data_IF_607917833566
#
_entry.id   IF_607917833566
#
_cell.length_a   1.000
_cell.length_b   1.000
_cell.length_c   1.000
_cell.angle_alpha   90.00
_cell.angle_beta   90.00
_cell.angle_gamma   90.00
#
_symmetry.space_group_name_H-M   'P 1'
#
loop_
_entity.id
_entity.type
_entity.pdbx_description
1 polymer ?
#
# COMPACT_ATOMS: atom_id res chain seq x y z
N UNK A 1 3.82 1.91 8.84
CA UNK A 1 4.01 2.87 8.39
C UNK A 1 5.02 3.80 8.38
N UNK A 2 5.45 4.07 8.00
CA UNK A 2 6.99 5.26 8.31
C UNK A 2 6.59 6.36 8.73
N UNK A 3 5.63 6.81 8.16
CA UNK A 3 4.88 8.17 8.89
C UNK A 3 3.70 8.09 9.86
N UNK A 4 3.52 6.51 10.85
CA UNK A 4 3.14 6.92 11.99
C UNK A 4 3.92 7.82 12.79
N UNK A 5 3.13 8.48 14.27
CA UNK A 5 3.52 8.84 14.75
C UNK A 5 4.86 8.35 16.45
N UNK A 6 5.37 8.93 16.97
CA UNK A 6 6.22 8.25 17.71
C UNK A 6 5.42 7.26 18.79
N UNK A 7 5.44 6.36 19.24
CA UNK A 7 5.09 5.16 20.15
C UNK A 7 5.58 5.98 21.94
N UNK A 8 4.53 5.82 22.61
CA UNK A 8 5.26 6.93 23.79
C UNK A 8 5.99 5.47 24.21
N UNK A 9 6.98 5.83 25.39
CA UNK A 9 7.59 4.85 25.56
C UNK A 9 6.47 4.42 27.49
N UNK A 10 6.73 2.94 28.22
CA UNK A 10 6.32 3.02 29.00
C UNK A 10 6.89 3.64 30.54
N UNK A 11 7.24 4.54 30.28
CA UNK A 11 7.86 5.29 30.96
C UNK A 11 7.27 6.44 30.96
N UNK A 12 6.48 6.76 29.89
CA UNK A 12 6.16 8.36 29.71
C UNK A 12 6.69 9.28 28.54
N UNK A 13 8.34 9.01 27.93
CA UNK A 13 8.73 9.16 27.45
C UNK A 13 8.94 9.33 26.01
N UNK A 14 8.96 10.42 25.02
CA UNK A 14 8.44 10.59 23.64
C UNK A 14 10.03 10.06 23.10
N UNK A 15 9.45 8.75 22.50
CA UNK A 15 10.48 7.93 21.78
C UNK A 15 10.89 8.41 19.98
N UNK A 16 11.87 8.55 19.69
CA UNK A 16 11.55 9.15 18.19
C UNK A 16 11.21 8.43 16.77
N UNK A 17 10.32 8.56 16.33
CA UNK A 17 9.47 8.42 15.05
C UNK A 17 10.47 8.10 13.50
N UNK A 18 10.62 7.37 12.84
CA UNK A 18 11.11 7.05 11.85
C UNK A 18 11.06 8.54 10.83
N UNK A 19 9.54 9.31 11.22
CA UNK A 19 9.62 10.17 10.49
C UNK A 19 10.71 11.51 10.44
N UNK A 20 11.17 11.60 11.96
CA UNK A 20 11.87 12.54 12.72
C UNK A 20 12.85 12.86 11.84
N UNK A 21 13.65 11.52 10.68
CA UNK A 21 15.02 11.33 9.50
C UNK A 21 14.54 11.72 8.60
N UNK A 22 13.19 12.40 7.84
CA UNK A 22 12.70 12.57 7.00
C UNK A 22 12.24 14.21 6.90
N UNK A 23 13.47 14.86 5.94
CA UNK A 23 13.10 16.08 5.09
C UNK A 23 11.90 16.30 4.53
N UNK A 24 11.62 15.14 3.61
CA UNK A 24 10.51 15.32 3.00
C UNK A 24 9.83 14.16 2.86
N UNK A 25 8.43 13.99 2.40
CA UNK A 25 7.54 12.60 2.49
C UNK A 25 6.83 12.87 1.45
N UNK A 26 6.42 11.85 0.75
CA UNK A 26 5.13 11.87 -0.37
C UNK A 26 4.40 10.31 0.05
N UNK A 27 3.18 11.18 0.04
CA UNK A 27 1.93 9.78 0.11
C UNK A 27 1.33 10.25 -1.30
N UNK A 28 1.60 9.20 -1.96
CA UNK A 28 0.20 8.14 -3.02
C UNK A 28 -0.83 7.91 -2.69
N UNK A 29 -2.02 8.79 -3.15
CA UNK A 29 -3.28 8.67 -2.78
C UNK A 29 -3.88 8.12 -4.04
N UNK A 30 -5.14 7.62 -3.68
CA UNK A 30 -5.91 6.55 -5.01
C UNK A 30 -7.32 6.72 -4.04
N UNK A 31 -8.19 6.14 -5.23
CA UNK A 31 -9.61 5.41 -4.62
C UNK A 31 -8.91 4.12 -4.11
N UNK A 32 -9.90 3.73 -3.10
CA UNK A 32 -9.55 2.62 -2.58
C UNK A 32 -9.66 1.57 -3.75
N UNK A 33 -10.44 1.68 -4.31
CA UNK A 33 -11.42 0.22 -5.66
C UNK A 33 -10.40 0.58 -6.72
N UNK A 34 -9.21 1.76 -6.85
CA UNK A 34 -8.80 1.85 -7.83
C UNK A 34 -7.35 0.71 -7.50
N UNK A 35 -6.95 1.25 -6.25
CA UNK A 35 -6.04 0.21 -5.08
C UNK A 35 -5.91 -0.83 -5.27
N UNK A 36 -7.50 -1.34 -4.89
CA UNK A 36 -7.86 -3.01 -5.23
C UNK A 36 -7.82 -3.70 -6.37
N UNK A 37 -8.38 -2.98 -7.69
CA UNK A 37 -8.11 -3.25 -9.01
C UNK A 37 -6.61 -3.55 -9.22
N UNK A 38 -5.80 -2.29 -9.29
CA UNK A 38 -4.22 -2.52 -9.42
C UNK A 38 -4.05 -3.73 -8.44
N UNK A 39 -4.03 -3.99 -7.79
CA UNK A 39 -3.32 -5.04 -6.88
C UNK A 39 -3.87 -6.51 -7.72
N UNK A 40 -4.71 -6.65 -7.93
CA UNK A 40 -5.22 -7.69 -8.60
C UNK A 40 -4.49 -7.98 -10.02
N UNK A 41 -4.93 -6.92 -10.32
CA UNK A 41 -4.24 -7.06 -12.34
C UNK A 41 -2.59 -7.29 -12.04
N UNK A 42 -1.98 -6.55 -11.32
CA UNK A 42 -0.53 -6.76 -10.81
C UNK A 42 -0.17 -8.74 -10.25
N UNK A 43 -1.68 -9.26 -9.62
CA UNK A 43 -1.17 -10.44 -8.78
C UNK A 43 -1.32 -11.57 -9.99
N UNK A 44 -2.08 -10.91 -11.35
CA UNK A 44 -2.54 -12.25 -12.50
C UNK A 44 -1.34 -11.81 -12.92
N UNK A 45 -1.00 -10.41 -13.53
CA UNK A 45 0.23 -10.81 -14.61
C UNK A 45 1.89 -11.16 -13.49
N UNK A 46 2.01 -11.22 -12.10
CA UNK A 46 3.09 -11.52 -12.03
C UNK A 46 3.32 -13.31 -11.62
N UNK A 47 1.15 -13.68 -11.70
CA UNK A 47 1.25 -15.36 -11.99
C UNK A 47 1.65 -16.26 -13.24
N UNK A 48 1.56 -14.80 -13.91
CA UNK A 48 1.77 -15.22 -15.13
C UNK A 48 3.76 -15.26 -15.75
N UNK A 49 4.28 -14.82 -14.76
CA UNK A 49 5.70 -14.71 -14.99
C UNK A 49 6.56 -15.13 -13.78
N UNK A 50 6.44 -13.62 -12.42
CA UNK A 50 7.71 -14.34 -11.61
C UNK A 50 7.33 -15.30 -10.70
N UNK A 51 5.44 -15.89 -11.00
CA UNK A 51 5.23 -16.95 -9.56
C UNK A 51 5.70 -17.96 -10.60
N UNK A 52 5.93 -18.26 -11.84
CA UNK A 52 6.20 -19.21 -12.66
C UNK A 52 7.98 -20.33 -12.11
N UNK A 53 8.57 -19.07 -11.38
CA UNK A 53 9.73 -19.89 -11.22
C UNK A 53 9.50 -20.56 -10.03
N UNK A 54 9.91 -21.91 -9.72
CA UNK A 54 9.85 -22.60 -8.38
C UNK A 54 10.51 -22.17 -7.47
N UNK A 55 11.18 -20.96 -7.26
CA UNK A 55 11.95 -20.80 -6.44
C UNK A 55 11.27 -19.19 -5.59
N UNK A 56 10.00 -19.23 -6.25
CA UNK A 56 9.27 -18.01 -6.29
C UNK A 56 8.13 -18.40 -5.15
N UNK A 57 8.31 -17.74 -3.61
CA UNK A 57 7.48 -18.35 -2.56
C UNK A 57 6.07 -17.82 -2.54
N UNK A 58 5.52 -17.15 -4.47
CA UNK A 58 4.40 -17.12 -4.88
C UNK A 58 3.93 -18.07 -5.69
N UNK A 59 4.81 -19.31 -5.67
CA UNK A 59 4.74 -20.49 -6.85
C UNK A 59 3.53 -21.35 -7.15
N UNK A 60 2.80 -21.63 -5.35
CA UNK A 60 2.04 -21.92 -5.05
C UNK A 60 0.85 -21.35 -5.85
N UNK A 61 0.45 -20.14 -6.22
CA UNK A 61 -0.24 -19.41 -6.93
C UNK A 61 -0.50 -19.61 -8.05
N UNK A 62 0.92 -20.59 -8.72
CA UNK A 62 1.15 -20.38 -10.27
C UNK A 62 0.12 -21.51 -11.31
N UNK A 63 -0.27 -22.52 -10.37
CA UNK A 63 -1.63 -23.40 -11.05
C UNK A 63 -2.84 -22.70 -10.54
N UNK A 64 -3.17 -21.65 -10.06
CA UNK A 64 -4.45 -21.34 -10.16
C UNK A 64 -4.78 -20.98 -11.65
N UNK A 65 -6.11 -21.21 -12.22
CA UNK A 65 -6.89 -20.77 -13.15
C UNK A 65 -7.20 -19.17 -12.87
N UNK A 66 -7.72 -18.32 -13.86
CA UNK A 66 -7.72 -16.80 -13.72
C UNK A 66 -9.03 -16.32 -12.80
N UNK A 67 -9.92 -17.52 -12.74
CA UNK A 67 -10.68 -16.51 -11.90
C UNK A 67 -10.56 -17.42 -10.46
N UNK A 68 -9.97 -18.23 -9.77
CA UNK A 68 -9.39 -18.54 -8.77
C UNK A 68 -8.47 -17.65 -8.20
N UNK A 69 -7.47 -17.17 -9.18
CA UNK A 69 -6.39 -16.40 -8.80
C UNK A 69 -6.96 -14.73 -8.57
N UNK A 70 -8.06 -14.52 -9.04
CA UNK A 70 -8.72 -13.25 -8.56
C UNK A 70 -9.35 -13.27 -7.40
N UNK A 71 -10.16 -14.32 -7.21
CA UNK A 71 -10.93 -14.69 -6.05
C UNK A 71 -9.84 -14.88 -4.96
N UNK A 72 -8.87 -15.09 -5.18
CA UNK A 72 -7.73 -15.53 -4.18
C UNK A 72 -7.13 -13.99 -3.56
N UNK A 73 -6.59 -13.36 -5.15
CA UNK A 73 -6.03 -11.90 -4.94
C UNK A 73 -7.35 -10.77 -4.37
N UNK A 74 -8.75 -11.08 -4.51
CA UNK A 74 -9.52 -9.89 -3.75
C UNK A 74 -9.46 -10.68 -2.01
N UNK A 75 -9.55 -12.27 -2.41
CA UNK A 75 -9.47 -12.40 -0.34
C UNK A 75 -8.59 -12.06 0.58
N UNK A 76 -6.99 -12.04 -0.30
CA UNK A 76 -5.52 -11.15 0.30
C UNK A 76 -6.00 -10.20 0.76
N UNK A 77 -6.69 -9.18 -0.35
CA UNK A 77 -6.74 -7.94 -0.56
C UNK A 77 -7.87 -7.44 0.64
N UNK A 78 -9.04 -8.20 0.69
CA UNK A 78 -9.90 -7.96 1.60
C UNK A 78 -9.58 -8.33 3.57
N UNK A 79 -8.31 -9.28 3.52
CA UNK A 79 -8.32 -9.56 4.77
C UNK A 79 -6.93 -9.18 4.94
N UNK A 80 -6.38 -8.78 4.17
CA UNK A 80 -5.01 -8.15 4.56
C UNK A 80 -4.31 -6.72 4.67
N UNK A 81 -4.61 -6.39 2.75
CA UNK A 81 -4.11 -5.11 2.72
C UNK A 81 -5.60 -3.89 2.66
N UNK A 82 -6.36 -4.30 2.80
CA UNK A 82 -7.38 -3.40 2.98
C UNK A 82 -7.06 -2.60 4.34
N UNK A 83 -7.42 -3.54 5.36
CA UNK A 83 -7.43 -3.52 6.81
C UNK A 83 -6.16 -2.41 6.99
N UNK A 84 -5.04 -3.22 6.79
CA UNK A 84 -4.05 -2.51 6.81
C UNK A 84 -3.66 -1.11 5.78
N UNK A 85 -3.96 -0.82 4.53
CA UNK A 85 -4.30 0.49 4.45
C UNK A 85 -4.84 1.59 5.02
N UNK A 86 -6.31 0.95 5.97
CA UNK A 86 -7.57 1.91 6.46
C UNK A 86 -6.75 2.06 7.50
N UNK A 87 -6.22 0.98 8.68
CA UNK A 87 -6.14 1.24 9.99
C UNK A 87 -4.51 1.88 10.04
N UNK A 88 -3.50 1.49 9.10
CA UNK A 88 -2.13 1.86 9.54
C UNK A 88 -1.97 3.00 8.44
N UNK A 89 -2.29 2.85 7.03
CA UNK A 89 -1.89 3.96 5.88
C UNK A 89 -2.35 4.72 5.93
N UNK A 90 -3.52 4.91 5.70
CA UNK A 90 -4.30 6.14 5.17
C UNK A 90 -4.60 7.35 6.36
N UNK A 91 -4.29 6.81 7.94
CA UNK A 91 -3.91 7.76 8.31
C UNK A 91 -2.69 8.76 8.93
N UNK A 92 -1.98 8.62 7.97
CA UNK A 92 -0.69 8.84 7.68
C UNK A 92 -0.54 10.08 7.11
N UNK A 93 -1.70 9.96 5.98
CA UNK A 93 -1.59 10.43 4.51
C UNK A 93 -1.60 12.29 5.25
N UNK A 94 -2.07 12.53 6.34
CA UNK A 94 -2.00 14.24 6.82
C UNK A 94 -0.57 14.35 7.20
N UNK A 95 0.15 13.50 6.99
CA UNK A 95 1.31 13.81 7.90
C UNK A 95 2.63 13.77 6.75
N UNK A 96 2.16 13.67 5.40
CA UNK A 96 3.23 14.03 4.19
C UNK A 96 3.37 15.52 4.22
N UNK A 97 4.75 15.51 3.18
CA UNK A 97 4.94 17.05 2.72
C UNK A 97 3.97 17.27 1.49
N UNK A 98 3.83 15.83 0.65
CA UNK A 98 3.08 16.15 -0.72
C UNK A 98 2.28 15.24 -0.61
N UNK A 99 1.20 15.61 -1.44
CA UNK A 99 0.25 14.25 -1.60
C UNK A 99 -0.36 14.25 -2.68
N UNK A 100 0.00 13.59 -3.45
CA UNK A 100 -0.08 13.09 -5.21
C UNK A 100 -0.99 11.87 -5.16
N UNK A 101 -2.64 12.22 -5.69
CA UNK A 101 -3.60 11.19 -5.91
C UNK A 101 -3.60 11.11 -7.86
N UNK A 102 -3.63 9.69 -8.15
CA UNK A 102 -3.68 9.14 -8.92
C UNK A 102 -5.09 8.43 -9.01
N UNK A 103 -6.02 8.77 -10.13
CA UNK A 103 -7.08 8.30 -10.73
C UNK A 103 -6.97 6.60 -11.36
N UNK A 104 -7.71 6.23 -11.77
CA UNK A 104 -7.80 4.75 -12.11
C UNK A 104 -6.43 3.77 -13.17
N UNK A 105 -6.28 5.21 -13.91
CA UNK A 105 -5.39 4.56 -15.44
C UNK A 105 -4.18 5.38 -14.29
N UNK A 106 -3.62 5.45 -13.30
CA UNK A 106 -2.64 5.53 -12.63
C UNK A 106 -1.91 6.94 -13.40
N UNK A 107 -2.63 7.72 -14.00
CA UNK A 107 -2.29 9.34 -13.93
C UNK A 107 -2.62 9.88 -12.75
N UNK A 108 -2.02 10.82 -12.59
CA UNK A 108 -1.83 12.39 -11.56
C UNK A 108 -2.72 13.03 -12.17
N UNK A 109 -3.83 13.53 -10.96
CA UNK A 109 -5.14 14.57 -10.98
C UNK A 109 -4.70 15.61 -10.15
N UNK A 110 -3.72 15.41 -9.02
CA UNK A 110 -3.96 16.39 -7.95
C UNK A 110 -3.31 16.30 -7.17
N UNK A 111 -2.12 17.67 -6.69
CA UNK A 111 -1.29 17.72 -6.03
C UNK A 111 -1.58 19.07 -4.85
N UNK A 112 -0.94 17.96 -3.67
CA UNK A 112 -1.42 18.46 -2.44
C UNK A 112 0.12 19.23 -1.58
N UNK A 113 0.71 20.14 -1.47
CA UNK A 113 1.83 20.41 -1.07
C UNK A 113 1.53 21.31 0.34
N UNK A 114 1.94 20.74 1.35
CA UNK A 114 1.96 21.67 2.74
C UNK A 114 2.44 22.78 2.13
N UNK A 115 1.86 23.82 3.37
CA UNK A 115 2.39 25.49 3.28
C UNK A 115 3.45 25.21 4.18
N UNK A 116 4.28 26.20 4.12
CA UNK A 116 5.57 26.45 4.71
C UNK A 116 5.42 27.50 5.39
#
# INVERSE_FOLDING_TARGET
>A
NVLAPARVSALGEPTLAVSDFFDFSIYIDAATEHVRQWYIDRFLDLRQTAFADERSYFHRYASLDDDAARAKASQIWGAINKPNLVENVLPTRGRATLVLRKESDHRLSRFLLRKI
#
